data_IF_883770358274
#
_entry.id   IF_883770358274
#
_cell.length_a   1.000
_cell.length_b   1.000
_cell.length_c   1.000
_cell.angle_alpha   90.00
_cell.angle_beta   90.00
_cell.angle_gamma   90.00
#
_symmetry.space_group_name_H-M   'P 1'
#
loop_
_entity.id
_entity.type
_entity.pdbx_description
1 polymer ?
#
# COMPACT_ATOMS: atom_id res chain seq x y z
N UNK A 1 1.74 4.44 -21.75
CA UNK A 1 3.09 3.87 -21.29
C UNK A 1 3.86 4.80 -21.71
N UNK A 2 3.77 5.38 -22.76
CA UNK A 2 4.81 6.51 -23.64
C UNK A 2 4.49 7.74 -22.79
N UNK A 3 3.68 8.29 -22.80
CA UNK A 3 3.19 9.80 -22.22
C UNK A 3 3.55 10.03 -20.95
N UNK A 4 3.31 8.23 -20.19
CA UNK A 4 4.32 8.30 -18.36
C UNK A 4 5.44 8.64 -18.40
N UNK A 5 6.30 8.12 -19.63
CA UNK A 5 8.09 8.29 -19.76
C UNK A 5 8.26 9.85 -20.19
N UNK A 6 7.07 10.22 -20.64
CA UNK A 6 7.49 11.56 -21.04
C UNK A 6 7.04 12.75 -19.83
N UNK A 7 6.33 12.24 -19.30
CA UNK A 7 5.67 12.67 -17.96
C UNK A 7 7.01 13.16 -16.79
N UNK A 8 7.24 11.72 -16.55
CA UNK A 8 8.09 11.52 -15.68
C UNK A 8 9.49 11.95 -15.77
N UNK A 9 10.06 12.53 -17.15
CA UNK A 9 11.02 13.20 -17.74
C UNK A 9 10.69 14.89 -17.49
N UNK A 10 9.54 15.46 -18.02
CA UNK A 10 9.62 16.73 -17.78
C UNK A 10 9.74 16.89 -16.02
N UNK A 11 9.14 15.95 -15.32
CA UNK A 11 9.19 16.54 -13.70
C UNK A 11 10.73 16.18 -13.78
N UNK A 12 11.14 15.57 -14.03
CA UNK A 12 12.78 15.30 -13.57
C UNK A 12 13.67 16.32 -14.04
N UNK A 13 13.25 16.97 -15.32
CA UNK A 13 14.25 17.58 -15.84
C UNK A 13 13.87 19.02 -14.82
N UNK A 14 12.92 19.26 -14.42
CA UNK A 14 12.56 20.52 -13.36
C UNK A 14 13.14 20.28 -12.07
N UNK A 15 13.31 19.49 -11.65
CA UNK A 15 13.90 19.06 -10.24
C UNK A 15 15.25 18.58 -10.29
N UNK A 16 16.02 18.26 -11.34
CA UNK A 16 17.31 17.88 -11.43
C UNK A 16 18.51 19.55 -11.74
N UNK A 17 17.33 20.51 -12.04
CA UNK A 17 18.20 21.38 -12.45
C UNK A 17 19.20 21.70 -13.62
N UNK A 18 19.15 20.64 -14.61
CA UNK A 18 19.52 20.25 -15.73
C UNK A 18 19.52 20.62 -17.08
N UNK A 19 17.98 21.40 -16.40
CA UNK A 19 17.65 22.56 -18.51
C UNK A 19 17.02 23.45 -17.48
N UNK A 20 17.44 24.70 -17.61
CA UNK A 20 17.13 26.60 -17.69
C UNK A 20 15.64 26.24 -18.33
N UNK A 21 14.82 25.79 -17.98
CA UNK A 21 13.03 26.44 -18.01
C UNK A 21 13.21 27.50 -17.66
N UNK A 22 12.64 28.59 -18.73
CA UNK A 22 12.71 30.26 -18.52
C UNK A 22 11.67 30.33 -17.15
N UNK A 23 12.56 31.15 -16.24
CA UNK A 23 11.47 31.48 -14.92
C UNK A 23 10.82 32.95 -15.21
N UNK A 24 9.18 32.71 -14.42
CA UNK A 24 8.40 33.36 -15.33
C UNK A 24 8.56 35.05 -15.65
N UNK A 25 9.94 35.53 -15.30
CA UNK A 25 10.14 36.70 -15.69
C UNK A 25 10.41 36.71 -17.15
N UNK A 26 11.06 35.65 -17.92
CA UNK A 26 11.37 35.67 -19.32
C UNK A 26 9.82 35.04 -20.43
N UNK A 27 8.64 35.30 -19.71
CA UNK A 27 6.84 34.49 -20.78
C UNK A 27 6.96 35.45 -21.51
N UNK A 28 7.77 36.55 -21.95
CA UNK A 28 7.48 37.29 -23.16
C UNK A 28 8.30 37.25 -24.23
N UNK A 29 9.18 36.39 -24.17
CA UNK A 29 9.88 36.47 -25.30
C UNK A 29 9.71 34.40 -25.71
N UNK A 30 8.79 33.71 -25.38
CA UNK A 30 8.80 32.39 -25.27
C UNK A 30 7.50 32.47 -26.62
N UNK A 31 7.36 31.58 -27.43
CA UNK A 31 6.75 31.47 -28.82
C UNK A 31 5.10 30.93 -28.48
N UNK A 32 4.88 31.42 -28.97
CA UNK A 32 3.08 30.89 -28.59
C UNK A 32 2.87 29.33 -28.62
N UNK A 33 3.60 28.37 -29.00
CA UNK A 33 3.43 27.15 -28.73
C UNK A 33 4.46 26.53 -27.52
N UNK A 34 5.26 27.25 -27.16
CA UNK A 34 6.13 27.25 -25.72
C UNK A 34 5.21 27.37 -24.79
N UNK A 35 4.54 28.45 -24.88
CA UNK A 35 3.48 29.00 -24.02
C UNK A 35 2.27 27.87 -23.82
N UNK A 36 2.19 27.48 -24.65
CA UNK A 36 0.77 26.31 -24.96
C UNK A 36 1.46 25.15 -24.00
N UNK A 37 2.59 24.94 -24.14
CA UNK A 37 3.41 23.41 -23.83
C UNK A 37 3.66 23.87 -22.59
N UNK A 38 3.49 24.97 -22.01
CA UNK A 38 4.04 25.27 -20.62
C UNK A 38 2.63 25.32 -19.97
N UNK A 39 1.54 25.94 -20.30
CA UNK A 39 0.43 25.92 -19.67
C UNK A 39 -0.39 23.89 -20.03
N UNK A 40 0.05 23.02 -20.38
CA UNK A 40 0.08 21.82 -20.77
C UNK A 40 0.37 20.78 -19.68
N UNK A 41 1.94 21.20 -19.51
CA UNK A 41 2.57 21.03 -18.41
C UNK A 41 2.40 21.36 -16.87
N UNK A 42 1.98 22.73 -16.59
CA UNK A 42 1.20 23.11 -15.55
C UNK A 42 0.04 22.18 -15.20
N UNK A 43 -0.82 22.26 -15.90
CA UNK A 43 -2.07 20.82 -15.93
C UNK A 43 -1.83 19.61 -15.50
N UNK A 44 -0.73 19.26 -16.03
CA UNK A 44 -0.41 18.05 -16.24
C UNK A 44 0.18 17.65 -14.82
N UNK A 45 0.74 18.74 -14.33
CA UNK A 45 1.41 19.10 -12.75
C UNK A 45 0.44 19.07 -11.62
N UNK A 46 -0.63 20.16 -11.85
CA UNK A 46 -1.80 20.08 -11.03
C UNK A 46 -2.64 18.76 -10.73
N UNK A 47 -2.62 17.92 -11.92
CA UNK A 47 -3.03 16.71 -11.49
C UNK A 47 -2.63 15.52 -10.81
N UNK A 48 -1.25 15.76 -11.02
CA UNK A 48 -0.47 14.63 -10.55
C UNK A 48 0.04 15.13 -8.82
N UNK A 49 -0.08 16.08 -8.50
CA UNK A 49 0.21 16.95 -7.01
C UNK A 49 -1.51 16.43 -6.04
N UNK A 50 -2.47 16.43 -6.61
CA UNK A 50 -3.53 16.04 -6.55
C UNK A 50 -4.00 14.81 -6.13
N UNK A 51 -3.30 13.75 -6.41
CA UNK A 51 -2.98 12.09 -5.83
C UNK A 51 -2.46 11.84 -4.85
N UNK A 52 -1.33 12.70 -4.19
CA UNK A 52 -0.18 12.09 -3.34
C UNK A 52 -0.55 13.27 -2.38
N UNK A 53 -0.87 14.18 -1.03
CA UNK A 53 -1.19 15.01 -0.09
C UNK A 53 -0.28 14.73 0.62
N UNK A 54 0.50 13.56 1.16
CA UNK A 54 1.30 13.31 2.40
C UNK A 54 2.70 13.06 1.73
N UNK A 55 3.23 13.19 0.64
CA UNK A 55 4.43 12.62 0.27
C UNK A 55 5.45 14.15 0.32
N UNK A 56 7.08 13.95 1.23
CA UNK A 56 7.55 15.55 1.66
C UNK A 56 8.44 15.10 -0.22
N UNK A 57 8.48 16.34 -0.36
CA UNK A 57 9.66 16.51 -1.34
C UNK A 57 10.58 16.15 -1.36
N UNK A 58 11.36 15.45 -0.30
CA UNK A 58 12.44 14.71 -0.27
C UNK A 58 12.21 13.61 -0.37
N UNK A 59 11.01 12.62 -0.45
CA UNK A 59 10.61 11.58 -0.82
C UNK A 59 10.50 11.54 -2.33
N UNK A 60 10.00 12.62 -2.57
CA UNK A 60 9.64 12.77 -4.40
C UNK A 60 11.06 12.91 -4.51
N UNK A 61 12.12 13.36 -4.18
CA UNK A 61 13.67 13.48 -4.93
C UNK A 61 14.37 12.30 -4.82
N UNK A 62 14.15 11.21 -3.98
CA UNK A 62 14.55 9.85 -3.90
C UNK A 62 13.87 8.91 -4.80
N UNK A 63 12.78 8.98 -4.96
CA UNK A 63 11.61 8.33 -5.69
C UNK A 63 12.44 8.95 -7.16
N UNK A 64 12.69 10.29 -7.45
CA UNK A 64 13.01 10.56 -8.86
C UNK A 64 14.19 10.21 -8.78
N UNK A 65 15.27 9.90 -8.04
CA UNK A 65 16.99 9.49 -8.60
C UNK A 65 17.17 7.84 -8.63
N UNK A 66 15.88 7.08 -8.51
CA UNK A 66 15.88 5.61 -8.79
C UNK A 66 14.90 5.74 -9.92
N UNK A 67 14.12 6.39 -10.38
CA UNK A 67 13.29 6.26 -11.79
C UNK A 67 14.56 7.10 -12.93
N UNK A 68 15.58 7.89 -12.67
CA UNK A 68 16.78 8.24 -13.70
C UNK A 68 17.59 6.88 -13.67
N UNK A 69 17.89 6.59 -12.49
CA UNK A 69 19.07 5.29 -12.48
C UNK A 69 18.48 3.92 -13.45
N UNK A 70 16.95 4.16 -13.52
CA UNK A 70 16.50 2.70 -14.53
C UNK A 70 16.00 3.45 -16.20
N UNK A 71 16.14 4.56 -16.27
CA UNK A 71 15.69 5.55 -17.70
C UNK A 71 16.74 4.89 -18.84
N UNK A 72 18.12 4.68 -18.83
CA UNK A 72 19.07 5.07 -19.34
C UNK A 72 19.44 6.10 -19.72
N UNK A 73 20.82 6.24 -20.59
CA UNK A 73 21.83 7.60 -20.19
C UNK A 73 20.76 8.63 -21.29
N UNK A 74 21.03 10.05 -20.60
CA UNK A 74 20.80 11.29 -21.03
C UNK A 74 20.56 11.08 -22.14
N UNK A 75 21.07 11.01 -23.02
CA UNK A 75 20.91 11.15 -24.45
C UNK A 75 19.60 10.27 -25.16
N UNK A 76 19.48 8.93 -24.72
CA UNK A 76 18.16 8.29 -25.15
C UNK A 76 17.23 8.87 -25.05
N UNK A 77 17.39 9.97 -23.78
CA UNK A 77 16.11 10.41 -23.27
C UNK A 77 15.65 11.90 -24.07
N UNK A 78 16.67 12.44 -24.09
CA UNK A 78 16.84 13.66 -25.05
C UNK A 78 16.59 13.01 -27.12
N UNK A 79 17.18 12.23 -27.42
CA UNK A 79 16.52 11.40 -28.46
C UNK A 79 14.91 10.85 -28.71
N UNK A 80 14.07 10.30 -27.77
CA UNK A 80 12.93 10.17 -27.64
C UNK A 80 11.91 11.37 -27.73
N UNK A 81 12.56 12.82 -26.71
CA UNK A 81 11.69 14.23 -26.55
C UNK A 81 11.98 14.53 -27.95
N UNK A 82 12.89 14.46 -28.89
CA UNK A 82 13.32 14.89 -30.39
C UNK A 82 11.78 14.50 -31.25
N UNK A 83 11.81 12.99 -31.12
CA UNK A 83 11.03 12.50 -31.77
C UNK A 83 9.72 12.73 -31.74
N UNK A 84 9.16 12.93 -29.92
CA UNK A 84 7.64 13.32 -29.39
C UNK A 84 7.59 14.51 -29.94
N UNK A 85 8.57 15.32 -29.54
CA UNK A 85 8.33 16.64 -30.49
C UNK A 85 7.79 16.75 -31.68
N UNK A 86 8.58 16.40 -32.53
CA UNK A 86 7.95 16.33 -34.31
C UNK A 86 7.31 15.59 -33.80
N UNK A 87 6.53 14.64 -33.73
CA UNK A 87 5.06 13.94 -33.68
C UNK A 87 4.11 15.22 -32.97
N UNK A 88 4.19 15.39 -32.12
CA UNK A 88 2.79 16.76 -31.79
C UNK A 88 3.35 17.81 -32.70
N UNK A 89 4.27 18.59 -33.17
CA UNK A 89 4.62 19.25 -34.19
C UNK A 89 3.80 18.56 -35.15
N UNK A 90 3.72 17.75 -35.83
CA UNK A 90 2.89 16.74 -37.21
C UNK A 90 1.44 17.26 -36.81
N UNK A 91 0.88 16.63 -35.74
CA UNK A 91 -0.24 16.25 -35.31
C UNK A 91 -0.74 17.99 -35.07
N UNK A 92 -0.32 19.02 -34.68
CA UNK A 92 -0.80 20.91 -34.89
C UNK A 92 -0.55 21.03 -36.21
N UNK A 93 -0.20 20.50 -37.05
CA UNK A 93 0.12 21.32 -38.51
C UNK A 93 -1.29 19.92 -38.54
N UNK A 94 -1.47 19.10 -38.93
CA UNK A 94 -2.72 18.34 -39.37
C UNK A 94 -3.69 18.86 -38.85
N UNK A 95 -4.15 19.94 -37.45
CA UNK A 95 -5.26 19.90 -37.40
C UNK A 95 -5.04 21.36 -37.23
N UNK A 96 -6.07 21.52 -38.65
CA UNK A 96 -6.39 23.04 -38.84
C UNK A 96 -6.97 23.42 -37.58
N UNK A 97 -6.78 24.25 -36.48
CA UNK A 97 -7.97 25.05 -35.85
C UNK A 97 -8.00 24.83 -34.55
N UNK A 98 -8.68 25.61 -33.08
CA UNK A 98 -8.28 25.18 -32.00
C UNK A 98 -9.56 23.84 -31.82
N UNK A 99 -9.82 23.74 -32.53
CA UNK A 99 -10.95 22.14 -32.44
C UNK A 99 -9.57 21.01 -32.24
N UNK A 100 -8.65 21.37 -33.11
CA UNK A 100 -7.90 19.96 -32.62
C UNK A 100 -7.12 19.62 -31.00
N UNK A 101 -6.74 20.93 -30.77
CA UNK A 101 -5.92 21.08 -29.61
C UNK A 101 -6.99 20.94 -28.52
N UNK A 102 -8.12 20.89 -28.34
CA UNK A 102 -9.12 20.69 -27.53
C UNK A 102 -9.18 18.74 -27.75
N UNK A 103 -9.38 18.10 -28.65
CA UNK A 103 -9.67 17.13 -29.15
C UNK A 103 -8.48 15.87 -28.98
N UNK A 104 -7.02 16.72 -28.92
CA UNK A 104 -5.80 16.03 -27.93
C UNK A 104 -5.82 16.20 -26.97
N UNK A 105 -6.37 17.15 -25.76
CA UNK A 105 -6.04 17.63 -24.52
C UNK A 105 -7.15 16.64 -24.04
N UNK A 106 -8.36 16.02 -24.44
CA UNK A 106 -9.28 15.51 -24.32
C UNK A 106 -9.06 14.19 -24.52
N UNK A 107 -7.72 13.54 -25.59
CA UNK A 107 -7.53 12.57 -25.58
C UNK A 107 -6.29 12.03 -24.57
N UNK A 108 -5.31 12.98 -24.01
CA UNK A 108 -4.34 12.95 -23.49
C UNK A 108 -5.01 12.94 -22.05
N UNK A 109 -5.90 13.39 -21.83
CA UNK A 109 -6.66 13.56 -20.26
C UNK A 109 -7.52 12.24 -20.36
N UNK A 110 -7.67 11.66 -21.49
CA UNK A 110 -8.98 9.97 -21.31
C UNK A 110 -7.61 9.12 -21.52
N UNK A 111 -6.68 9.47 -21.46
CA UNK A 111 -5.16 8.19 -22.13
C UNK A 111 -4.45 8.48 -20.23
N UNK A 112 -4.38 9.76 -19.88
CA UNK A 112 -3.69 9.92 -18.39
C UNK A 112 -5.00 8.90 -17.42
N UNK A 113 -6.38 9.48 -17.54
CA UNK A 113 -7.33 8.82 -16.61
C UNK A 113 -7.35 7.51 -16.99
N UNK A 114 -7.33 6.97 -18.09
CA UNK A 114 -7.26 5.50 -18.06
C UNK A 114 -5.59 4.71 -17.77
N UNK A 115 -4.57 6.00 -17.75
CA UNK A 115 -3.87 5.13 -17.39
C UNK A 115 -3.26 5.52 -15.82
N UNK A 116 -3.52 6.36 -15.08
CA UNK A 116 -4.03 6.99 -13.42
C UNK A 116 -5.03 6.05 -13.02
N UNK A 117 -5.91 5.60 -13.76
CA UNK A 117 -6.49 4.44 -13.44
C UNK A 117 -6.13 2.96 -13.68
N UNK A 118 -4.47 3.64 -13.63
CA UNK A 118 -3.58 2.38 -13.58
C UNK A 118 -4.52 1.41 -12.52
N UNK A 119 -5.12 0.01 -12.88
CA UNK A 119 -5.23 -0.73 -11.63
C UNK A 119 -5.16 -0.49 -10.60
N UNK A 120 -6.01 -0.16 -9.87
CA UNK A 120 -7.05 -0.09 -8.50
C UNK A 120 -6.30 -1.64 -8.01
N UNK A 121 -5.06 -1.11 -7.33
CA UNK A 121 -4.58 -2.45 -6.78
C UNK A 121 -5.36 -2.95 -5.92
N UNK A 122 -5.69 -4.61 -5.72
CA UNK A 122 -6.52 -5.00 -4.45
C UNK A 122 -5.76 -5.46 -3.52
N UNK A 123 -4.69 -5.13 -3.58
CA UNK A 123 -3.80 -5.96 -2.55
C UNK A 123 -2.29 -5.61 -3.25
N UNK A 124 -1.40 -5.94 -1.81
CA UNK A 124 0.02 -5.71 -1.96
C UNK A 124 0.53 -6.80 -3.25
N UNK A 125 -0.05 -7.74 -3.35
CA UNK A 125 0.61 -8.97 -4.26
C UNK A 125 0.39 -8.55 -5.50
N UNK A 126 -0.58 -7.46 -5.75
CA UNK A 126 -0.47 -7.31 -7.45
C UNK A 126 0.76 -6.28 -7.77
N UNK A 127 1.84 -5.75 -6.99
CA UNK A 127 3.00 -5.11 -6.64
C UNK A 127 3.94 -6.17 -7.07
N UNK A 128 3.85 -7.28 -6.82
CA UNK A 128 4.94 -8.04 -6.77
C UNK A 128 5.58 -7.84 -7.56
N UNK A 129 7.20 -7.96 -8.23
CA UNK A 129 7.73 -8.22 -9.03
C UNK A 129 7.92 -6.81 -9.81
N UNK A 130 7.21 -5.82 -9.44
CA UNK A 130 7.52 -4.25 -9.74
C UNK A 130 8.81 -3.60 -9.03
N UNK A 131 9.39 -3.07 -9.43
CA UNK A 131 10.67 -2.23 -8.71
C UNK A 131 9.71 -0.93 -7.57
N UNK A 132 9.32 -1.55 -6.41
CA UNK A 132 8.57 -0.62 -5.92
C UNK A 132 9.29 -1.02 -4.23
N UNK A 133 9.52 0.34 -3.37
CA UNK A 133 9.49 -0.33 -2.24
C UNK A 133 8.99 -0.03 -1.24
N UNK A 134 8.96 -0.77 0.04
CA UNK A 134 7.93 -1.48 1.24
C UNK A 134 7.63 0.56 1.87
N UNK A 135 6.09 0.80 1.62
CA UNK A 135 5.07 2.06 1.90
C UNK A 135 4.44 1.57 2.14
N UNK A 136 3.39 2.84 2.29
CA UNK A 136 1.94 2.65 2.69
C UNK A 136 1.15 3.09 1.34
N UNK A 137 0.28 2.42 0.97
CA UNK A 137 0.14 2.29 -0.74
C UNK A 137 -1.95 2.59 -0.30
N UNK A 138 -2.21 2.98 -1.53
CA UNK A 138 -4.06 2.89 -1.39
C UNK A 138 -3.95 1.48 -2.03
N UNK A 139 -4.81 1.17 -1.60
CA UNK A 139 -5.65 -0.40 -1.88
C UNK A 139 -7.11 -0.23 -2.27
N UNK A 140 -7.45 -0.99 -3.32
CA UNK A 140 -8.86 -1.05 -3.43
C UNK A 140 -9.63 -2.44 -3.60
N UNK A 141 -9.38 -2.91 -1.68
CA UNK A 141 -9.90 -4.21 -2.01
C UNK A 141 -11.03 -4.58 -2.98
N UNK A 142 -12.51 -3.96 -2.62
CA UNK A 142 -13.26 -3.62 -3.59
C UNK A 142 -13.14 -2.36 -4.41
N UNK A 143 -14.33 -2.58 -5.31
CA UNK A 143 -14.26 -1.22 -6.27
C UNK A 143 -14.90 0.32 -5.91
N UNK A 144 -15.22 0.44 -4.04
CA UNK A 144 -15.44 1.37 -4.46
C UNK A 144 -14.81 1.68 -2.12
N UNK A 145 -14.44 0.71 -2.44
CA UNK A 145 -13.15 0.62 -1.20
C UNK A 145 -11.65 1.25 -1.05
N UNK A 146 -11.47 2.41 -0.45
CA UNK A 146 -10.08 2.72 -0.76
C UNK A 146 -9.71 2.15 1.09
N UNK A 147 -8.62 2.02 0.90
CA UNK A 147 -7.80 2.11 2.16
C UNK A 147 -6.32 1.62 2.01
N UNK A 148 -5.85 2.47 3.14
CA UNK A 148 -4.30 2.69 3.20
C UNK A 148 -3.38 1.54 4.01
N UNK A 149 -3.03 0.82 3.66
CA UNK A 149 -2.46 -0.43 4.12
C UNK A 149 -0.78 -0.39 3.93
N UNK A 150 0.16 -0.77 4.48
CA UNK A 150 1.54 -0.70 4.64
C UNK A 150 1.82 -2.37 3.68
N UNK A 151 2.84 -1.95 2.41
CA UNK A 151 2.57 -3.40 1.38
C UNK A 151 4.15 -3.67 2.01
N UNK A 152 4.58 -4.43 2.54
CA UNK A 152 6.16 -4.81 2.88
C UNK A 152 6.70 -5.66 1.25
N UNK A 153 7.50 -4.53 0.38
CA UNK A 153 8.07 -5.55 -0.66
C UNK A 153 9.68 -6.17 -1.07
N UNK A 154 9.80 -6.37 0.75
CA UNK A 154 11.40 -6.82 1.15
C UNK A 154 11.22 -8.56 1.38
N UNK A 155 10.24 -8.76 2.28
CA UNK A 155 10.29 -9.75 3.24
C UNK A 155 9.91 -10.74 1.92
N UNK A 156 10.64 -11.93 1.79
CA UNK A 156 10.12 -13.29 1.29
C UNK A 156 10.02 -12.88 -0.38
N UNK A 157 10.75 -12.19 -1.15
CA UNK A 157 10.15 -11.52 -2.57
C UNK A 157 8.95 -10.60 -2.50
N UNK A 158 8.39 -9.98 -1.40
CA UNK A 158 7.34 -9.12 -1.17
C UNK A 158 6.12 -9.18 -1.52
N UNK A 159 5.43 -8.44 -2.26
CA UNK A 159 3.76 -8.68 -1.76
C UNK A 159 2.89 -8.69 -0.92
N UNK A 160 3.37 -7.93 0.44
CA UNK A 160 3.48 -8.29 1.64
C UNK A 160 1.92 -7.48 1.84
N UNK A 161 0.73 -7.93 2.10
CA UNK A 161 -0.32 -6.64 2.91
C UNK A 161 0.16 -7.00 4.36
N UNK A 162 0.41 -5.68 4.96
CA UNK A 162 0.45 -5.89 6.00
C UNK A 162 -0.90 -5.71 7.20
N UNK A 163 -1.49 -6.60 8.07
CA UNK A 163 -3.05 -6.35 8.83
C UNK A 163 -2.60 -6.22 10.12
N UNK A 164 -1.50 -6.10 10.62
CA UNK A 164 -1.18 -5.73 11.84
C UNK A 164 -0.04 -5.77 12.18
N UNK A 165 0.64 -4.60 13.20
CA UNK A 165 2.01 -4.30 13.76
C UNK A 165 1.54 -3.50 14.72
N UNK A 166 2.57 -4.33 16.00
CA UNK A 166 2.86 -3.95 16.70
C UNK A 166 4.81 -3.80 17.22
N UNK A 167 5.08 -2.52 17.63
CA UNK A 167 6.22 -1.84 18.07
C UNK A 167 7.06 -1.80 19.22
N UNK A 168 6.15 -1.15 19.66
CA UNK A 168 6.43 0.05 21.10
C UNK A 168 5.07 -0.23 22.19
N UNK A 169 3.96 -0.64 21.99
CA UNK A 169 3.04 -0.22 22.70
C UNK A 169 2.23 1.31 22.55
N UNK A 170 2.56 1.96 21.51
CA UNK A 170 2.06 3.60 21.75
C UNK A 170 0.72 3.45 21.09
N UNK A 171 0.18 2.90 20.68
CA UNK A 171 -1.16 2.24 20.15
C UNK A 171 -1.88 1.24 20.95
N UNK A 172 -2.71 2.03 21.24
CA UNK A 172 -3.62 1.18 22.36
C UNK A 172 -4.72 -0.11 21.76
N UNK A 173 -4.32 -1.10 22.16
CA UNK A 173 -5.00 -2.22 20.72
C UNK A 173 -6.20 -3.29 22.19
N UNK A 174 -6.57 -2.40 23.19
CA UNK A 174 -7.85 -2.83 24.06
C UNK A 174 -8.63 -1.58 23.29
N UNK A 175 -9.54 -2.09 22.29
CA UNK A 175 -10.52 -1.88 21.57
C UNK A 175 -12.01 -2.29 21.96
N UNK A 176 -12.50 -2.17 20.86
CA UNK A 176 -14.44 -2.38 20.77
C UNK A 176 -14.16 -3.52 19.94
N UNK A 177 -15.69 -3.84 19.56
CA UNK A 177 -16.16 -4.58 18.15
C UNK A 177 -15.76 -3.57 17.05
N UNK A 178 -16.41 -2.78 17.28
CA UNK A 178 -16.68 -1.97 16.28
C UNK A 178 -14.94 -1.13 15.33
N UNK A 179 -14.07 -0.88 16.53
CA UNK A 179 -12.99 -0.95 16.33
C UNK A 179 -11.96 -1.51 15.15
N UNK A 180 -11.92 -2.90 16.08
CA UNK A 180 -11.36 -4.09 15.39
C UNK A 180 -12.28 -4.57 13.91
N UNK A 181 -13.38 -4.47 13.87
CA UNK A 181 -14.04 -4.45 12.38
C UNK A 181 -13.66 -3.54 11.71
N UNK A 182 -13.41 -2.14 11.90
CA UNK A 182 -13.46 -0.96 10.79
C UNK A 182 -11.52 -0.68 10.58
N UNK A 183 -10.91 -1.32 11.90
CA UNK A 183 -9.67 -0.96 12.29
C UNK A 183 -9.40 0.01 12.78
N UNK A 184 -8.29 0.27 13.29
CA UNK A 184 -7.87 1.62 13.99
C UNK A 184 -5.76 1.48 13.52
N UNK A 185 -5.19 2.85 14.37
CA UNK A 185 -3.98 3.07 14.48
C UNK A 185 -3.56 3.49 12.94
N UNK A 186 -2.16 3.57 12.64
CA UNK A 186 -1.60 4.26 11.61
C UNK A 186 -0.58 3.40 10.76
N UNK A 187 -0.86 3.23 9.37
CA UNK A 187 -0.01 1.78 8.81
C UNK A 187 1.50 1.64 8.88
N UNK A 188 1.83 3.54 9.32
CA UNK A 188 3.24 3.51 9.57
C UNK A 188 3.91 3.15 10.83
N UNK A 189 2.61 2.87 11.73
CA UNK A 189 2.98 2.64 13.15
C UNK A 189 2.70 1.33 13.20
N UNK A 190 1.80 1.54 14.41
CA UNK A 190 1.36 0.24 14.92
C UNK A 190 -0.31 0.41 14.58
N UNK A 191 -1.08 -0.57 14.19
CA UNK A 191 -2.44 -0.78 13.62
C UNK A 191 -2.45 -1.95 13.17
N UNK A 192 -4.28 -2.08 13.50
CA UNK A 192 -4.85 -3.42 13.02
C UNK A 192 -5.51 -2.78 11.25
N UNK A 193 -5.80 -3.84 10.80
CA UNK A 193 -6.08 -3.12 9.36
C UNK A 193 -7.74 -3.58 9.05
N UNK A 194 -8.29 -3.98 10.28
CA UNK A 194 -9.90 -3.95 9.94
C UNK A 194 -10.24 -5.73 9.86
N UNK A 195 -10.93 -6.46 10.68
CA UNK A 195 -11.67 -7.17 10.19
C UNK A 195 -12.39 -7.54 8.91
N UNK A 196 -13.58 -6.53 9.22
CA UNK A 196 -14.25 -6.07 7.22
C UNK A 196 -13.21 -6.37 6.22
N UNK A 197 -11.81 -5.51 6.20
CA UNK A 197 -11.08 -5.51 5.12
C UNK A 197 -10.48 -7.13 5.09
N UNK A 198 -9.65 -7.74 6.43
CA UNK A 198 -9.68 -9.37 6.13
C UNK A 198 -10.58 -9.84 5.33
N UNK A 199 -11.13 -9.86 6.01
CA UNK A 199 -12.39 -10.45 5.18
C UNK A 199 -12.85 -10.37 3.40
N UNK A 200 -12.89 -9.39 2.87
CA UNK A 200 -13.13 -8.85 1.68
C UNK A 200 -11.89 -9.19 1.23
N UNK A 201 -10.48 -8.89 1.53
CA UNK A 201 -9.07 -9.24 0.84
C UNK A 201 -9.56 -10.71 1.09
N UNK A 202 -9.47 -11.87 1.92
CA UNK A 202 -9.05 -13.23 2.07
C UNK A 202 -10.42 -14.31 1.48
N UNK A 203 -11.10 -13.56 0.98
CA UNK A 203 -12.48 -14.23 0.18
C UNK A 203 -12.67 -14.16 -1.10
N UNK A 204 -11.70 -13.11 -1.35
CA UNK A 204 -11.16 -12.89 -3.48
C UNK A 204 -10.32 -13.81 -3.51
N UNK A 205 -9.61 -14.62 -3.00
CA UNK A 205 -8.49 -15.55 -3.49
C UNK A 205 -8.10 -16.63 -2.54
N UNK A 206 -6.75 -17.05 -2.62
CA UNK A 206 -6.56 -18.03 -1.53
C UNK A 206 -4.89 -16.92 -0.87
N UNK A 207 -4.97 -16.86 0.32
CA UNK A 207 -3.97 -16.26 1.02
C UNK A 207 -3.55 -17.44 2.16
N UNK A 208 -2.30 -16.61 1.55
CA UNK A 208 -0.74 -17.02 3.26
C UNK A 208 -0.98 -15.85 4.08
N UNK A 209 -0.68 -16.43 5.34
CA UNK A 209 -0.17 -15.44 6.00
C UNK A 209 1.19 -15.66 7.09
N UNK A 210 1.86 -14.66 7.02
CA UNK A 210 3.18 -14.73 7.68
C UNK A 210 3.00 -13.77 9.03
N UNK A 211 4.04 -14.49 9.75
CA UNK A 211 3.59 -13.32 11.43
C UNK A 211 5.11 -13.54 11.87
N UNK A 212 5.53 -12.32 11.86
CA UNK A 212 6.93 -12.39 12.05
C UNK A 212 6.80 -11.31 13.31
N UNK A 213 7.37 -11.95 14.45
CA UNK A 213 8.00 -11.62 15.69
C UNK A 213 9.70 -12.08 15.74
N UNK A 214 9.81 -10.49 16.80
CA UNK A 214 11.03 -10.08 17.63
C UNK A 214 10.94 -10.22 19.05
N UNK A 215 11.91 -10.88 19.55
CA UNK A 215 12.22 -11.31 21.13
C UNK A 215 12.93 -10.67 21.70
N UNK A 216 13.08 -10.27 23.08
CA UNK A 216 13.68 -9.39 24.12
C UNK A 216 15.32 -9.05 23.34
N UNK A 217 15.63 -10.43 22.60
CA UNK A 217 17.68 -10.04 22.45
C UNK A 217 17.17 -9.97 20.84
N UNK A 218 16.17 -9.33 20.47
CA UNK A 218 16.15 -9.02 18.53
C UNK A 218 16.30 -9.98 17.83
N UNK A 219 16.03 -11.26 18.15
CA UNK A 219 16.57 -12.14 17.61
C UNK A 219 14.38 -11.88 16.71
N UNK A 220 14.87 -12.49 15.26
CA UNK A 220 13.63 -12.94 14.23
C UNK A 220 13.37 -14.19 14.17
N UNK A 221 12.20 -14.65 14.56
CA UNK A 221 11.95 -15.71 13.90
C UNK A 221 10.08 -15.49 13.22
N UNK A 222 9.92 -16.24 12.91
CA UNK A 222 8.89 -16.29 11.75
C UNK A 222 7.76 -17.48 11.65
N UNK A 223 6.02 -17.42 11.31
CA UNK A 223 5.32 -18.64 11.04
C UNK A 223 4.87 -18.33 10.01
N UNK A 224 4.87 -19.18 9.15
CA UNK A 224 3.95 -19.06 7.63
C UNK A 224 2.79 -20.26 8.04
N UNK A 225 1.77 -19.38 7.17
CA UNK A 225 0.35 -20.27 7.20
C UNK A 225 -0.01 -20.09 5.66
N UNK A 226 0.21 -21.30 5.17
CA UNK A 226 -0.26 -22.01 3.40
C UNK A 226 -1.79 -21.41 3.00
N UNK A 227 -2.57 -21.38 4.07
CA UNK A 227 -4.08 -21.07 4.26
C UNK A 227 -4.33 -19.92 5.28
N UNK A 228 -5.10 -18.69 5.49
CA UNK A 228 -4.92 -17.88 5.71
C UNK A 228 -6.54 -17.18 5.30
N UNK A 229 -7.96 -17.12 5.80
CA UNK A 229 -9.20 -16.45 5.42
C UNK A 229 -10.24 -16.26 6.76
N UNK A 230 -10.68 -14.97 7.05
CA UNK A 230 -11.83 -14.63 7.59
C UNK A 230 -12.92 -14.63 7.08
N UNK A 231 -13.64 -15.13 7.85
CA UNK A 231 -15.51 -15.17 7.64
C UNK A 231 -15.79 -13.66 7.73
N UNK A 232 -17.00 -13.88 7.43
CA UNK A 232 -17.59 -11.84 7.31
C UNK A 232 -18.25 -11.95 8.92
N UNK A 233 -18.92 -10.97 9.11
CA UNK A 233 -19.57 -10.33 10.00
C UNK A 233 -20.43 -11.18 11.00
N UNK A 234 -21.30 -11.45 9.94
CA UNK A 234 -22.44 -12.55 10.74
C UNK A 234 -22.18 -13.87 11.44
N UNK A 235 -21.13 -14.62 10.42
CA UNK A 235 -19.93 -15.48 11.03
C UNK A 235 -19.06 -15.01 12.68
N UNK A 236 -19.35 -14.04 12.61
CA UNK A 236 -18.21 -13.44 13.94
C UNK A 236 -16.72 -13.43 13.28
N UNK A 237 -16.02 -13.22 12.10
CA UNK A 237 -15.02 -12.97 11.83
C UNK A 237 -14.56 -14.47 11.79
N UNK A 238 -15.07 -15.58 11.77
CA UNK A 238 -14.58 -16.84 12.20
C UNK A 238 -13.16 -17.17 11.33
N UNK A 239 -12.40 -17.39 11.91
CA UNK A 239 -10.90 -17.89 11.71
C UNK A 239 -10.23 -19.32 10.64
N UNK A 240 -9.94 -19.36 9.63
CA UNK A 240 -9.90 -20.66 9.02
C UNK A 240 -8.06 -20.38 8.30
N UNK A 241 -7.72 -20.91 9.39
CA UNK A 241 -6.05 -20.93 9.23
C UNK A 241 -5.26 -22.14 9.28
N UNK A 242 -4.21 -22.63 8.76
CA UNK A 242 -3.85 -24.48 8.18
C UNK A 242 -2.39 -24.07 7.78
N UNK A 243 -1.77 -25.05 7.34
CA UNK A 243 -0.23 -25.44 6.19
C UNK A 243 0.99 -24.60 7.13
N UNK A 244 0.98 -24.78 8.25
CA UNK A 244 2.15 -24.39 9.30
C UNK A 244 3.46 -24.84 8.80
N UNK A 245 4.50 -23.41 8.65
CA UNK A 245 5.85 -23.53 8.42
C UNK A 245 6.71 -22.56 8.78
N UNK A 246 7.91 -22.44 8.98
CA UNK A 246 8.67 -21.03 9.48
C UNK A 246 9.46 -21.88 10.89
N UNK A 247 10.06 -20.49 11.63
CA UNK A 247 11.24 -21.05 12.67
C UNK A 247 10.27 -20.66 13.76
N UNK A 248 9.36 -20.02 13.92
CA UNK A 248 8.26 -20.17 15.13
C UNK A 248 7.48 -21.34 14.95
N UNK A 249 7.11 -22.01 16.14
CA UNK A 249 6.08 -23.16 16.78
C UNK A 249 4.61 -22.08 16.29
N UNK A 250 3.86 -23.56 15.61
CA UNK A 250 2.86 -23.77 15.00
C UNK A 250 1.53 -22.80 16.35
N UNK A 251 1.86 -21.82 16.51
CA UNK A 251 0.75 -21.33 17.73
C UNK A 251 -0.42 -20.43 17.67
N UNK A 252 -1.50 -20.55 16.18
CA UNK A 252 -2.39 -20.21 15.78
C UNK A 252 -3.42 -22.03 15.31
N UNK A 253 -2.69 -22.96 15.40
CA UNK A 253 -2.89 -23.91 15.24
C UNK A 253 -4.66 -23.75 15.80
N UNK A 254 -4.44 -23.52 17.37
CA UNK A 254 -5.26 -23.74 18.25
C UNK A 254 -6.67 -22.80 18.62
N UNK A 255 -6.20 -21.74 17.48
CA UNK A 255 -7.31 -20.51 16.86
C UNK A 255 -8.05 -20.94 15.51
N UNK A 256 -7.65 -22.16 14.92
CA UNK A 256 -8.71 -22.12 13.59
C UNK A 256 -10.22 -22.66 14.12
N UNK A 257 -10.63 -22.40 13.07
CA UNK A 257 -11.88 -22.34 13.68
C UNK A 257 -12.92 -21.63 14.60
N UNK A 258 -12.00 -20.70 15.25
CA UNK A 258 -12.55 -19.92 16.25
C UNK A 258 -13.15 -18.28 15.84
N UNK A 259 -13.58 -17.72 16.73
CA UNK A 259 -14.53 -16.71 16.56
C UNK A 259 -13.74 -15.63 17.00
N UNK A 260 -13.97 -14.51 16.12
CA UNK A 260 -13.31 -13.23 16.92
C UNK A 260 -14.33 -12.65 18.16
N UNK A 261 -13.71 -12.35 18.94
CA UNK A 261 -14.12 -11.60 20.71
C UNK A 261 -13.52 -10.61 20.76
N UNK A 262 -14.10 -9.66 21.14
CA UNK A 262 -13.65 -8.24 21.62
C UNK A 262 -14.08 -8.32 23.19
N UNK A 263 -13.16 -6.86 24.05
CA UNK A 263 -14.12 -7.16 25.38
C UNK A 263 -15.87 -6.39 25.60
N UNK A 264 -16.63 -5.82 24.55
CA UNK A 264 -17.77 -6.03 24.52
C UNK A 264 -18.44 -5.91 23.56
N UNK A 265 -17.63 -7.92 23.21
CA UNK A 265 -18.72 -8.82 22.12
C UNK A 265 -17.34 -10.33 22.27
N UNK A 266 -18.20 -11.14 23.35
CA UNK A 266 -18.28 -12.33 23.49
C UNK A 266 -18.27 -13.58 22.44
N UNK A 267 -17.56 -14.28 21.96
CA UNK A 267 -17.59 -15.01 20.81
C UNK A 267 -16.92 -16.24 21.64
N UNK A 268 -16.48 -16.37 22.36
CA UNK A 268 -15.15 -17.67 22.76
C UNK A 268 -16.09 -18.33 23.36
N UNK A 269 -15.21 -19.43 23.86
CA UNK A 269 -15.99 -20.99 24.22
C UNK A 269 -15.42 -21.30 25.83
N UNK A 270 -14.97 -19.84 26.47
CA UNK A 270 -14.51 -20.25 27.62
C UNK A 270 -15.62 -19.66 28.48
N UNK A 271 -15.83 -19.79 29.51
CA UNK A 271 -16.90 -19.26 30.49
C UNK A 271 -16.82 -17.57 31.13
N UNK A 272 -15.77 -16.99 30.60
CA UNK A 272 -15.53 -15.86 30.99
C UNK A 272 -15.12 -15.52 29.74
N UNK A 273 -15.00 -13.97 29.07
CA UNK A 273 -14.79 -13.13 28.18
C UNK A 273 -13.39 -13.10 28.51
N UNK A 274 -12.40 -13.46 27.44
CA UNK A 274 -10.86 -13.79 27.39
C UNK A 274 -10.57 -12.69 26.88
N UNK A 275 -11.16 -11.75 26.31
CA UNK A 275 -10.86 -10.45 25.28
C UNK A 275 -10.74 -9.35 26.16
N UNK A 276 -11.32 -9.42 27.55
CA UNK A 276 -11.06 -8.56 28.11
C UNK A 276 -10.09 -8.24 28.97
N UNK A 277 -8.77 -9.27 28.96
CA UNK A 277 -7.97 -9.04 29.50
C UNK A 277 -7.00 -9.14 28.72
N UNK A 278 -7.36 -9.85 27.58
CA UNK A 278 -5.86 -10.15 26.20
C UNK A 278 -6.39 -9.61 24.94
N UNK A 279 -7.34 -8.67 24.75
CA UNK A 279 -7.78 -8.15 23.89
C UNK A 279 -8.01 -8.84 22.97
N UNK A 280 -8.63 -8.04 21.47
CA UNK A 280 -9.60 -8.24 20.47
C UNK A 280 -8.60 -9.85 19.82
N UNK A 281 -9.03 -11.04 19.87
CA UNK A 281 -8.63 -12.14 18.89
C UNK A 281 -9.41 -13.29 18.18
N UNK A 282 -9.36 -13.99 17.81
CA UNK A 282 -9.67 -15.03 17.80
C UNK A 282 -9.77 -16.31 18.91
N UNK A 283 -10.36 -15.47 20.28
CA UNK A 283 -10.45 -16.91 21.33
C UNK A 283 -10.88 -17.98 20.99
N UNK A 284 -10.47 -19.15 22.09
CA UNK A 284 -11.51 -20.31 22.13
C UNK A 284 -11.30 -20.56 23.78
N UNK A 285 -10.60 -21.33 24.27
CA UNK A 285 -10.29 -20.98 26.06
C UNK A 285 -9.23 -20.39 26.30
N UNK A 286 -9.33 -19.03 25.85
CA UNK A 286 -8.47 -18.09 25.71
C UNK A 286 -7.66 -18.76 24.70
N UNK A 287 -6.45 -17.88 24.15
CA UNK A 287 -5.49 -18.19 23.23
C UNK A 287 -4.07 -18.81 23.35
N UNK A 288 -2.98 -19.63 22.59
CA UNK A 288 -1.46 -19.88 22.66
C UNK A 288 -1.11 -18.70 21.76
N UNK A 289 -1.91 -17.77 21.09
CA UNK A 289 -0.89 -16.41 20.57
C UNK A 289 -2.29 -15.10 20.61
N UNK A 290 -1.49 -14.23 21.61
CA UNK A 290 -1.99 -12.74 21.52
C UNK A 290 -1.02 -11.86 21.35
N UNK A 291 -1.28 -11.57 19.85
CA UNK A 291 -0.40 -10.37 19.60
C UNK A 291 -1.00 -9.27 19.64
N UNK A 292 -2.00 -8.87 19.94
CA UNK A 292 -3.13 -7.86 19.88
C UNK A 292 -3.44 -7.77 21.79
N UNK A 293 -2.78 -7.87 22.75
CA UNK A 293 -2.20 -8.20 23.82
C UNK A 293 -1.73 -6.51 23.97
N UNK A 294 -2.66 -6.00 25.46
CA UNK A 294 -1.85 -4.43 25.86
C UNK A 294 -0.26 -4.45 26.27
N UNK A 295 0.78 -4.10 25.32
CA UNK A 295 1.85 -4.17 25.47
C UNK A 295 2.66 -3.11 26.70
N UNK A 296 1.78 -2.54 27.23
CA UNK A 296 1.71 -1.83 28.01
C UNK A 296 1.69 -2.22 29.74
N UNK A 297 0.86 -4.00 29.70
CA UNK A 297 0.85 -4.26 30.59
C UNK A 297 1.72 -5.86 30.37
N UNK A 298 2.07 -5.97 29.53
CA UNK A 298 2.40 -7.60 29.44
C UNK A 298 3.29 -7.85 27.67
N UNK A 299 4.08 -8.47 27.51
CA UNK A 299 4.98 -8.65 26.41
C UNK A 299 3.83 -9.63 25.56
N UNK A 300 3.46 -9.31 23.85
CA UNK A 300 3.09 -10.18 23.33
C UNK A 300 3.32 -11.57 23.56
N UNK A 301 2.58 -12.27 23.22
CA UNK A 301 2.45 -13.92 23.59
C UNK A 301 2.41 -15.01 22.20
N UNK A 302 3.55 -15.72 22.35
CA UNK A 302 3.34 -16.78 21.10
C UNK A 302 3.75 -18.09 21.67
N UNK A 303 2.82 -19.10 22.48
CA UNK A 303 3.00 -19.97 22.97
C UNK A 303 4.18 -20.37 23.82
N UNK A 304 4.14 -19.96 25.21
CA UNK A 304 4.90 -19.94 26.19
C UNK A 304 5.71 -18.81 25.92
N UNK A 305 6.73 -18.51 24.84
CA UNK A 305 7.14 -17.07 24.60
C UNK A 305 7.11 -15.51 24.66
N UNK A 306 7.62 -14.39 25.05
CA UNK A 306 7.16 -13.05 25.17
C UNK A 306 7.91 -12.60 24.14
N UNK A 307 7.29 -11.53 23.47
CA UNK A 307 8.00 -10.81 21.95
C UNK A 307 7.53 -9.27 22.23
N UNK A 308 8.64 -8.60 22.00
CA UNK A 308 8.20 -7.08 22.11
C UNK A 308 7.91 -6.87 20.55
N UNK A 309 8.09 -7.20 19.53
CA UNK A 309 7.48 -6.78 18.08
C UNK A 309 6.86 -8.20 17.25
N UNK A 310 5.35 -7.50 16.72
CA UNK A 310 5.12 -8.72 15.54
C UNK A 310 4.59 -7.90 14.61
N UNK A 311 4.91 -8.70 13.58
CA UNK A 311 4.15 -8.00 12.34
C UNK A 311 3.27 -9.36 11.86
N UNK A 312 1.70 -9.18 11.70
CA UNK A 312 1.10 -9.87 10.70
C UNK A 312 0.85 -9.43 8.90
N UNK A 313 1.18 -9.76 7.91
CA UNK A 313 1.05 -9.78 6.90
C UNK A 313 0.29 -11.03 6.04
N UNK A 314 -0.59 -10.20 4.96
CA UNK A 314 -0.84 -11.46 3.61
C UNK A 314 -0.75 -11.31 3.03
N UNK A 315 -0.41 -12.24 1.32
CA UNK A 315 -0.58 -12.58 0.04
C UNK A 315 -0.92 -13.39 -0.06
N UNK A 316 -1.59 -12.87 -1.56
CA UNK A 316 -2.57 -13.56 -2.29
C UNK A 316 -1.55 -14.82 -3.23
N UNK A 317 -1.77 -15.74 -2.96
CA UNK A 317 -1.06 -17.17 -3.59
C UNK A 317 -1.66 -17.18 -4.60
N UNK A 318 -1.19 -17.87 -5.93
CA UNK A 318 -1.91 -17.84 -7.41
C UNK A 318 -2.79 -19.10 -7.68
#
# INVERSE_FOLDING_TARGET
>A
MFVFTVFAVICLMKISGGVDIPDRRNERELDEEDKKINKLIHTLQDVCVYERPDQSVEQLLKDTNVILKNIGTYKEVVKKLKVFKNEIKWIMEESKGYSGISRITDLIKKDITRTCTLQKIKDCSEMKGRKTTSGVFTIHPEKSTELQAYCDMSTDGGGWTVIQRRIDGTTSFDRNWVDYRDGFGDPHKEFWLGNKYLNTLTTNGKYELRVDLTDTSNKMTYALYKTFTVSDENSQYKLTIGGHSGTAIDSMKYNNGRKFSTKDRDNDVYSGNCAVDRGGWWHGHCSNSLLNYDMKKNKLYWRGFGYIKSTMMIRKIA
#
